data_IF_878411038948
#
_entry.id   IF_878411038948
#
_cell.length_a   1.000
_cell.length_b   1.000
_cell.length_c   1.000
_cell.angle_alpha   90.00
_cell.angle_beta   90.00
_cell.angle_gamma   90.00
#
_symmetry.space_group_name_H-M   'P 1'
#
loop_
_entity.id
_entity.type
_entity.pdbx_description
1 polymer ?
#
# COMPACT_ATOMS: atom_id res chain seq x y z
N UNK A 1 -63.82 -25.31 34.67
CA UNK A 1 -63.62 -23.55 34.11
C UNK A 1 -62.45 -23.69 34.78
N UNK A 2 -61.87 -23.53 36.17
CA UNK A 2 -60.65 -23.47 36.71
C UNK A 2 -59.52 -24.46 36.78
N UNK A 3 -59.90 -24.89 35.57
CA UNK A 3 -58.58 -25.59 35.40
C UNK A 3 -58.00 -25.31 33.99
N UNK A 4 -58.73 -24.88 32.89
CA UNK A 4 -58.46 -24.40 31.87
C UNK A 4 -58.11 -23.23 31.56
N UNK A 5 -57.70 -22.10 32.94
CA UNK A 5 -56.90 -21.05 33.08
C UNK A 5 -56.01 -21.39 33.47
N UNK A 6 -55.85 -22.45 34.64
CA UNK A 6 -54.11 -22.99 34.98
C UNK A 6 -53.51 -23.30 33.82
N UNK A 7 -53.83 -24.36 32.85
CA UNK A 7 -53.28 -24.73 31.80
C UNK A 7 -52.74 -23.36 30.70
N UNK A 8 -53.81 -22.74 30.62
CA UNK A 8 -53.09 -21.69 29.56
C UNK A 8 -52.48 -20.56 30.22
N UNK A 9 -52.49 -20.06 31.12
CA UNK A 9 -51.18 -19.23 31.99
C UNK A 9 -50.14 -20.28 32.04
N UNK A 10 -50.15 -21.56 32.09
CA UNK A 10 -48.14 -22.46 32.04
C UNK A 10 -47.83 -22.37 30.56
N UNK A 11 -48.49 -22.57 29.64
CA UNK A 11 -48.45 -22.36 27.88
C UNK A 11 -48.19 -20.93 28.07
N UNK A 12 -48.42 -19.73 28.55
CA UNK A 12 -48.27 -18.63 28.17
C UNK A 12 -46.53 -18.01 28.65
N UNK A 13 -46.54 -18.65 29.71
CA UNK A 13 -45.07 -19.36 30.39
C UNK A 13 -43.90 -19.47 29.36
N UNK A 14 -44.51 -20.78 29.28
CA UNK A 14 -43.65 -21.88 28.47
C UNK A 14 -43.50 -20.94 26.74
N UNK A 15 -44.02 -20.35 26.60
CA UNK A 15 -44.01 -19.75 24.94
C UNK A 15 -42.87 -18.34 24.96
N UNK A 16 -43.28 -17.40 26.11
CA UNK A 16 -42.62 -16.69 26.49
C UNK A 16 -40.89 -16.68 26.83
N UNK A 17 -40.46 -17.71 26.47
CA UNK A 17 -39.02 -18.36 26.55
C UNK A 17 -38.44 -18.45 25.38
N UNK A 18 -39.37 -18.32 23.97
CA UNK A 18 -38.29 -18.28 23.22
C UNK A 18 -38.00 -16.49 22.93
N UNK A 19 -37.00 -15.92 23.57
CA UNK A 19 -36.32 -14.97 22.77
C UNK A 19 -35.26 -15.76 21.64
N UNK A 20 -35.67 -15.06 20.56
CA UNK A 20 -35.26 -15.22 19.39
C UNK A 20 -33.82 -14.52 19.23
N UNK A 21 -32.69 -15.19 19.50
CA UNK A 21 -31.39 -14.74 19.07
C UNK A 21 -31.67 -14.47 18.28
N UNK A 22 -31.09 -13.08 17.73
CA UNK A 22 -30.83 -12.91 16.57
C UNK A 22 -29.27 -13.58 16.35
N UNK A 23 -29.28 -13.92 14.88
CA UNK A 23 -28.20 -14.67 14.49
C UNK A 23 -26.76 -13.57 13.96
N UNK A 24 -25.63 -13.96 14.31
CA UNK A 24 -24.41 -13.71 14.08
C UNK A 24 -24.52 -13.18 12.96
N UNK A 25 -24.51 -11.66 12.33
CA UNK A 25 -23.81 -11.48 10.69
C UNK A 25 -22.91 -10.74 11.24
N UNK A 26 -21.62 -11.61 10.66
CA UNK A 26 -20.38 -10.92 10.30
C UNK A 26 -20.25 -9.84 8.54
N UNK A 27 -19.77 -9.14 9.08
CA UNK A 27 -19.14 -8.55 8.00
C UNK A 27 -17.94 -7.52 8.09
N UNK A 28 -16.66 -8.13 7.13
CA UNK A 28 -15.41 -7.46 7.12
C UNK A 28 -15.06 -6.74 6.19
N UNK A 29 -15.46 -5.48 6.15
CA UNK A 29 -15.50 -4.69 4.78
C UNK A 29 -14.22 -3.64 5.10
N UNK A 30 -13.09 -4.23 3.52
CA UNK A 30 -12.22 -3.44 3.46
C UNK A 30 -11.54 -2.80 2.31
N UNK A 31 -10.92 -1.39 2.61
CA UNK A 31 -10.33 -1.31 1.48
C UNK A 31 -8.97 -0.36 1.46
N UNK A 32 -8.02 -0.69 0.35
CA UNK A 32 -6.86 0.42 0.51
C UNK A 32 -7.21 1.07 -0.07
N UNK A 33 -6.67 2.66 0.29
CA UNK A 33 -6.47 4.20 -0.04
C UNK A 33 -5.77 4.01 -1.67
N UNK A 34 -4.76 3.47 -2.11
CA UNK A 34 -3.93 3.84 -3.08
C UNK A 34 -2.89 2.01 -3.02
N UNK A 35 -2.27 2.03 -4.30
CA UNK A 35 -1.95 0.42 -4.67
C UNK A 35 0.12 1.46 -4.08
N UNK A 36 0.26 2.09 -4.28
CA UNK A 36 1.74 3.01 -4.44
C UNK A 36 2.06 3.37 -3.39
N UNK A 37 3.13 3.70 -2.78
CA UNK A 37 3.63 4.29 -1.41
C UNK A 37 5.12 5.16 -2.13
N UNK A 38 4.75 6.07 -2.67
CA UNK A 38 6.12 6.95 -2.71
C UNK A 38 6.64 7.51 -1.89
N UNK A 39 7.81 7.22 -1.47
CA UNK A 39 9.06 7.91 -0.42
C UNK A 39 10.30 8.10 -0.63
N UNK A 40 10.64 8.84 0.08
CA UNK A 40 12.40 9.84 -0.54
C UNK A 40 13.39 8.51 0.72
N UNK A 41 14.17 8.08 -0.05
CA UNK A 41 15.12 7.65 1.06
C UNK A 41 15.87 8.35 1.78
N UNK A 42 15.84 8.22 3.43
CA UNK A 42 15.79 8.57 4.29
C UNK A 42 14.58 9.05 5.16
N UNK A 43 13.74 8.83 4.35
CA UNK A 43 12.05 9.86 4.65
C UNK A 43 10.84 8.62 4.73
N UNK A 44 9.88 9.51 5.53
CA UNK A 44 8.50 8.22 5.85
C UNK A 44 7.69 8.72 4.53
N UNK A 45 6.72 7.78 4.18
CA UNK A 45 5.44 8.06 3.95
C UNK A 45 4.26 7.31 4.52
N UNK A 46 3.01 7.57 4.63
CA UNK A 46 2.00 6.52 5.03
C UNK A 46 0.91 6.81 4.07
N UNK A 47 0.72 4.90 3.94
CA UNK A 47 -0.63 4.73 3.30
C UNK A 47 -1.43 4.48 4.26
N UNK A 48 -2.89 4.12 3.86
CA UNK A 48 -3.86 4.08 5.22
C UNK A 48 -4.58 2.83 4.10
N UNK A 49 -5.06 1.64 4.86
CA UNK A 49 -5.93 0.46 5.01
C UNK A 49 -7.20 1.07 5.98
N UNK A 50 -8.29 1.08 5.07
CA UNK A 50 -10.07 1.41 5.56
C UNK A 50 -10.65 0.02 6.07
N UNK A 51 -11.05 -0.16 7.29
CA UNK A 51 -11.92 -1.28 7.83
C UNK A 51 -13.26 -0.57 7.97
N UNK A 52 -14.26 -1.12 7.83
CA UNK A 52 -15.73 -0.90 7.93
C UNK A 52 -16.30 -2.27 8.09
N UNK A 53 -17.75 -2.09 8.71
CA UNK A 53 -18.89 -3.08 9.20
C UNK A 53 -20.05 -2.14 8.91
N UNK A 54 -20.60 -2.45 7.54
CA UNK A 54 -21.51 -1.86 7.24
C UNK A 54 -23.13 -2.96 7.09
N UNK A 55 -22.68 -4.50 7.16
CA UNK A 55 -23.29 -6.14 7.20
C UNK A 55 -23.35 -6.36 8.24
N UNK A 56 -23.15 -6.51 9.36
CA UNK A 56 -22.82 -7.19 10.55
C UNK A 56 -23.53 -6.42 11.34
N UNK A 57 -23.86 -7.27 12.46
CA UNK A 57 -24.47 -6.94 13.45
C UNK A 57 -23.41 -7.16 14.92
N UNK A 58 -22.14 -7.61 14.60
CA UNK A 58 -20.96 -8.09 15.31
C UNK A 58 -19.85 -7.15 15.07
N UNK A 59 -19.19 -6.01 16.18
CA UNK A 59 -18.17 -5.98 16.40
C UNK A 59 -17.15 -6.63 15.47
N UNK A 60 -16.03 -5.79 14.70
CA UNK A 60 -15.10 -6.78 13.65
C UNK A 60 -14.11 -6.24 14.68
N UNK A 61 -12.94 -6.98 14.93
CA UNK A 61 -12.09 -6.74 15.53
C UNK A 61 -10.80 -7.35 14.86
N UNK A 62 -9.82 -6.53 14.51
CA UNK A 62 -8.74 -6.12 13.55
C UNK A 62 -7.45 -6.40 13.77
N UNK A 63 -6.36 -7.69 13.81
CA UNK A 63 -5.17 -7.63 13.87
C UNK A 63 -4.79 -7.56 12.65
N UNK A 64 -3.08 -7.02 12.79
CA UNK A 64 -2.61 -6.77 11.66
C UNK A 64 -0.96 -6.67 11.41
N UNK A 65 -0.54 -7.52 10.36
CA UNK A 65 0.86 -7.58 10.64
C UNK A 65 1.79 -7.46 9.11
N UNK A 66 2.93 -7.21 9.68
CA UNK A 66 3.86 -7.02 7.90
C UNK A 66 4.08 -8.25 7.48
N UNK A 67 3.70 -8.61 6.33
CA UNK A 67 3.82 -10.56 6.28
C UNK A 67 4.75 -10.23 5.29
N UNK A 68 5.33 -9.22 4.62
CA UNK A 68 6.81 -9.31 3.59
C UNK A 68 7.20 -7.62 3.79
N UNK A 69 8.04 -7.06 4.28
CA UNK A 69 8.91 -6.11 4.11
C UNK A 69 9.91 -5.57 3.13
N UNK A 70 10.22 -5.07 2.41
CA UNK A 70 10.97 -5.10 1.35
C UNK A 70 12.74 -4.39 2.43
N UNK A 71 13.72 -4.85 1.76
CA UNK A 71 14.66 -4.87 2.28
C UNK A 71 15.03 -3.33 2.63
N UNK A 72 15.56 -3.05 3.88
CA UNK A 72 16.36 -1.27 3.17
C UNK A 72 14.73 -0.36 3.98
N UNK A 73 13.49 -0.60 4.30
CA UNK A 73 12.74 -0.20 4.92
C UNK A 73 12.15 -0.72 6.45
N UNK A 74 11.71 0.41 7.02
CA UNK A 74 11.31 0.02 8.24
C UNK A 74 9.30 0.32 7.72
N UNK A 75 8.60 -0.60 8.28
CA UNK A 75 7.59 -0.95 8.47
C UNK A 75 6.39 -0.50 9.82
N UNK A 76 5.70 0.62 9.83
CA UNK A 76 5.25 0.36 11.04
C UNK A 76 3.68 0.17 11.05
N UNK A 77 2.83 -0.05 11.46
CA UNK A 77 1.07 -0.12 11.40
C UNK A 77 0.45 0.64 13.15
N UNK A 78 -0.12 1.50 12.35
CA UNK A 78 -0.85 2.54 13.60
C UNK A 78 -2.64 2.43 13.24
N UNK A 79 -3.30 2.27 14.47
CA UNK A 79 -2.96 2.15 15.83
C UNK A 79 -2.25 0.50 15.87
N UNK A 80 -0.95 0.33 16.92
CA UNK A 80 -0.11 -0.26 17.32
C UNK A 80 -1.02 -1.97 17.86
N UNK A 81 -0.53 -3.01 17.62
CA UNK A 81 -1.16 -4.34 18.05
C UNK A 81 -1.62 -4.25 19.88
N UNK A 82 -2.31 -4.38 20.01
CA UNK A 82 -2.54 -4.25 21.62
C UNK A 82 -3.67 -5.56 22.12
N UNK A 83 -3.29 -6.20 22.98
CA UNK A 83 -4.69 -7.02 23.85
C UNK A 83 -5.54 -6.26 24.63
N UNK A 84 -6.89 -6.44 24.03
CA UNK A 84 -8.27 -6.18 25.11
C UNK A 84 -9.04 -6.76 25.42
N UNK A 85 -9.37 -6.97 26.52
CA UNK A 85 -10.81 -7.73 26.96
C UNK A 85 -12.06 -7.16 26.60
N UNK A 86 -13.03 -8.11 26.43
CA UNK A 86 -14.38 -7.96 26.00
C UNK A 86 -15.54 -8.63 27.06
N UNK A 87 -15.97 -8.08 27.64
CA UNK A 87 -17.53 -8.87 27.73
C UNK A 87 -18.74 -9.16 26.99
N UNK A 88 -18.43 -10.06 26.29
CA UNK A 88 -19.54 -11.23 25.63
C UNK A 88 -20.70 -11.66 26.23
N UNK A 89 -21.95 -11.24 27.02
CA UNK A 89 -22.69 -11.82 27.40
C UNK A 89 -22.39 -12.34 28.83
N UNK A 90 -21.53 -11.89 29.50
CA UNK A 90 -21.29 -12.10 30.37
C UNK A 90 -19.83 -13.11 30.71
N UNK A 91 -19.53 -13.30 29.99
CA UNK A 91 -18.23 -13.94 28.98
C UNK A 91 -17.07 -13.04 28.97
N UNK A 92 -15.72 -13.00 29.15
CA UNK A 92 -14.88 -12.38 29.11
C UNK A 92 -13.59 -12.94 27.97
N UNK A 93 -14.02 -12.20 27.15
CA UNK A 93 -12.69 -12.58 26.08
C UNK A 93 -11.96 -11.74 25.62
N UNK A 94 -10.68 -12.71 25.30
CA UNK A 94 -9.87 -11.68 25.01
C UNK A 94 -9.47 -12.12 23.53
N UNK A 95 -8.88 -10.43 22.95
CA UNK A 95 -8.32 -10.09 21.58
C UNK A 95 -7.40 -9.26 21.93
N UNK A 96 -6.37 -9.98 20.62
CA UNK A 96 -5.52 -9.32 20.51
C UNK A 96 -5.59 -8.55 18.75
N UNK A 97 -5.16 -7.16 18.66
CA UNK A 97 -5.51 -6.55 17.75
C UNK A 97 -5.10 -5.11 17.64
N UNK A 98 -5.40 -4.62 16.43
CA UNK A 98 -5.34 -3.17 16.21
C UNK A 98 -6.18 -2.02 16.38
N UNK A 99 -7.67 -2.60 15.88
CA UNK A 99 -8.56 -1.64 15.84
C UNK A 99 -9.88 -2.29 15.89
N UNK A 100 -11.13 -1.96 16.38
CA UNK A 100 -12.20 -2.12 16.04
C UNK A 100 -13.33 -1.35 15.36
N UNK A 101 -13.90 -2.30 14.11
CA UNK A 101 -14.79 -1.70 13.60
C UNK A 101 -16.40 -1.88 13.74
N UNK A 102 -17.13 -1.08 14.59
CA UNK A 102 -18.52 -0.90 15.16
C UNK A 102 -19.16 -1.48 13.96
N UNK A 103 -20.58 -2.33 13.78
CA UNK A 103 -21.36 -2.48 13.21
C UNK A 103 -21.71 -0.83 12.36
N UNK A 104 -22.19 -0.56 11.27
CA UNK A 104 -22.82 0.53 11.27
C UNK A 104 -24.42 0.24 10.65
N UNK A 105 -25.17 0.57 11.40
CA UNK A 105 -26.56 0.77 10.26
C UNK A 105 -26.73 1.75 9.08
N UNK A 106 -26.75 0.90 7.69
CA UNK A 106 -26.69 1.38 6.61
C UNK A 106 -27.73 2.07 6.10
N UNK A 107 -28.67 2.21 6.67
CA UNK A 107 -29.88 3.08 6.67
C UNK A 107 -29.92 4.19 7.59
N UNK A 108 -29.14 4.31 7.90
CA UNK A 108 -28.95 5.49 9.43
C UNK A 108 -27.86 6.34 8.33
N UNK A 109 -27.28 6.00 7.60
CA UNK A 109 -25.69 6.32 6.56
C UNK A 109 -25.98 7.81 6.47
N UNK A 110 -25.10 8.90 6.57
CA UNK A 110 -25.22 10.26 6.20
C UNK A 110 -25.20 10.42 4.63
N UNK A 111 -25.94 11.34 4.23
CA UNK A 111 -25.80 11.96 2.25
C UNK A 111 -24.79 12.54 2.00
N UNK A 112 -24.26 13.51 2.92
CA UNK A 112 -23.31 14.57 2.95
C UNK A 112 -22.22 13.91 4.04
N UNK A 113 -21.10 14.36 3.58
CA UNK A 113 -19.89 14.27 4.43
C UNK A 113 -20.09 14.80 5.24
N UNK A 114 -19.96 14.36 6.69
CA UNK A 114 -20.05 14.93 8.25
C UNK A 114 -18.77 15.79 8.42
N UNK A 115 -18.48 16.60 8.62
CA UNK A 115 -17.66 17.52 8.77
C UNK A 115 -16.75 16.89 9.55
N UNK A 116 -16.82 16.36 10.86
CA UNK A 116 -15.92 16.11 12.12
C UNK A 116 -16.15 14.60 11.99
N UNK A 117 -15.16 13.61 12.04
CA UNK A 117 -15.05 12.43 12.45
C UNK A 117 -14.40 12.06 13.46
N UNK A 118 -14.41 11.14 14.33
CA UNK A 118 -14.06 10.16 15.62
C UNK A 118 -12.32 9.94 15.07
N UNK A 119 -11.86 10.32 16.01
CA UNK A 119 -10.29 9.71 16.33
C UNK A 119 -10.15 8.59 15.48
N UNK A 120 -8.86 8.36 14.56
CA UNK A 120 -8.56 6.94 14.20
C UNK A 120 -10.20 6.50 12.85
N UNK A 121 -11.30 7.21 12.69
CA UNK A 121 -12.18 7.39 11.66
C UNK A 121 -12.12 7.96 10.64
N UNK A 122 -12.64 7.65 9.11
CA UNK A 122 -12.60 8.66 8.06
C UNK A 122 -14.03 7.78 7.73
N UNK A 123 -14.85 9.17 7.02
CA UNK A 123 -15.71 8.60 6.20
C UNK A 123 -16.11 8.57 4.75
N UNK A 124 -15.49 7.81 4.27
CA UNK A 124 -15.63 6.73 3.03
C UNK A 124 -16.55 6.99 2.41
N UNK A 125 -16.80 6.72 0.95
CA UNK A 125 -17.80 6.05 -0.17
C UNK A 125 -17.34 4.74 -0.57
N UNK A 126 -18.94 4.03 -0.87
CA UNK A 126 -18.13 2.71 -1.30
C UNK A 126 -19.33 2.67 -2.65
N UNK A 127 -19.00 2.11 -3.28
CA UNK A 127 -19.94 1.00 -4.36
C UNK A 127 -20.98 0.43 -4.03
N UNK A 128 -22.29 0.67 -4.23
CA UNK A 128 -23.38 -0.06 -3.90
C UNK A 128 -24.03 0.49 -2.31
N UNK A 129 -23.56 1.36 -1.75
CA UNK A 129 -24.11 1.77 -0.40
C UNK A 129 -24.49 3.37 -0.70
N UNK A 130 -24.99 3.66 -0.74
CA UNK A 130 -26.01 4.90 -0.61
C UNK A 130 -25.40 5.80 0.36
N UNK A 131 -24.46 6.43 0.75
CA UNK A 131 -23.81 7.68 1.68
C UNK A 131 -22.61 7.33 1.96
N UNK A 132 -22.36 8.06 3.39
CA UNK A 132 -20.89 7.81 3.52
C UNK A 132 -20.97 7.41 5.01
N UNK A 133 -19.78 5.92 4.54
CA UNK A 133 -19.59 5.30 5.67
C UNK A 133 -18.19 5.53 6.71
N UNK A 134 -18.17 5.50 7.82
CA UNK A 134 -17.08 5.65 8.88
C UNK A 134 -16.59 4.26 8.74
N UNK A 135 -15.26 4.56 8.45
CA UNK A 135 -14.54 3.31 8.34
C UNK A 135 -13.55 3.64 9.51
N UNK A 136 -12.56 2.87 9.89
CA UNK A 136 -11.73 2.86 10.75
C UNK A 136 -10.04 2.90 10.30
N UNK A 137 -9.30 3.64 10.46
CA UNK A 137 -7.76 3.68 9.31
C UNK A 137 -6.71 3.43 10.17
N UNK A 138 -6.21 2.24 9.49
CA UNK A 138 -4.77 1.79 9.70
C UNK A 138 -3.71 2.55 8.91
N UNK A 139 -3.10 3.01 9.80
CA UNK A 139 -2.42 4.27 9.13
C UNK A 139 -0.65 2.76 8.54
N UNK A 140 -0.29 2.90 7.40
CA UNK A 140 0.95 1.67 6.73
C UNK A 140 2.01 2.77 6.82
N UNK A 141 3.02 3.31 8.28
CA UNK A 141 3.83 4.16 8.24
C UNK A 141 5.08 3.22 7.12
N UNK A 142 5.87 3.63 6.28
CA UNK A 142 6.95 3.09 5.66
C UNK A 142 8.29 3.72 5.61
N UNK A 143 9.11 3.61 6.26
CA UNK A 143 9.96 4.81 6.54
C UNK A 143 10.99 3.63 5.12
N UNK A 144 11.98 4.60 4.06
CA UNK A 144 12.91 4.58 3.25
C UNK A 144 14.58 4.60 4.14
N UNK A 145 15.41 3.87 3.99
CA UNK A 145 16.78 3.57 4.62
C UNK A 145 17.10 4.72 3.11
N UNK A 146 18.31 6.13 3.74
CA UNK A 146 18.52 6.72 3.19
C UNK A 146 19.69 6.42 2.08
N UNK A 147 20.29 5.26 2.06
CA UNK A 147 20.53 4.83 0.71
C UNK A 147 20.20 4.04 -0.73
N UNK A 148 18.77 4.22 -0.32
CA UNK A 148 18.55 3.15 -1.39
C UNK A 148 18.31 3.73 -2.82
N UNK A 149 18.36 3.19 -4.28
CA UNK A 149 18.51 3.54 -5.33
C UNK A 149 17.41 4.51 -5.48
N UNK A 150 17.13 5.06 -6.35
CA UNK A 150 16.09 5.78 -6.95
C UNK A 150 15.27 5.13 -7.99
N UNK A 151 13.66 5.41 -8.29
CA UNK A 151 13.05 4.57 -9.25
C UNK A 151 12.86 3.56 -9.41
N UNK A 152 13.16 3.02 -8.28
CA UNK A 152 13.02 1.24 -7.90
C UNK A 152 12.16 0.89 -7.17
N UNK A 153 10.96 0.03 -7.79
CA UNK A 153 9.94 -0.66 -6.94
C UNK A 153 9.89 -1.64 -6.45
N UNK A 154 9.61 -1.79 -5.04
CA UNK A 154 9.64 -2.98 -4.38
C UNK A 154 8.25 -3.54 -3.56
N UNK A 155 8.03 -4.45 -3.49
CA UNK A 155 6.69 -4.86 -3.18
C UNK A 155 6.58 -5.48 -1.22
N UNK A 156 5.80 -5.03 -0.95
CA UNK A 156 5.14 -4.65 0.53
C UNK A 156 3.78 -5.50 0.71
N UNK A 157 3.79 -6.10 1.93
CA UNK A 157 2.34 -7.14 2.30
C UNK A 157 1.71 -6.67 3.48
N UNK A 158 1.02 -6.07 3.44
CA UNK A 158 0.06 -5.89 4.75
C UNK A 158 -1.01 -7.00 5.18
N UNK A 159 -1.17 -8.28 6.27
CA UNK A 159 -2.18 -8.95 5.92
C UNK A 159 -2.86 -8.18 7.29
N UNK A 160 -4.46 -8.53 7.49
CA UNK A 160 -5.38 -8.26 8.25
C UNK A 160 -6.13 -8.99 8.27
N UNK A 161 -6.24 -9.78 9.81
CA UNK A 161 -6.83 -10.69 9.82
C UNK A 161 -8.41 -10.40 11.08
N UNK A 162 -9.58 -10.17 10.52
CA UNK A 162 -10.79 -10.00 11.23
C UNK A 162 -11.42 -10.78 11.98
N UNK A 163 -11.80 -11.10 13.58
CA UNK A 163 -12.43 -11.38 14.33
C UNK A 163 -13.66 -11.20 14.93
N UNK A 164 -14.73 -12.24 15.08
CA UNK A 164 -15.56 -11.62 15.57
C UNK A 164 -15.57 -12.78 16.99
N UNK A 165 -16.42 -12.23 18.10
CA UNK A 165 -17.31 -13.22 18.99
C UNK A 165 -19.16 -13.61 18.68
N UNK A 166 -19.03 -14.26 18.66
CA UNK A 166 -20.23 -14.50 18.92
C UNK A 166 -20.88 -15.62 20.03
N UNK A 167 -21.85 -15.95 20.96
CA UNK A 167 -22.57 -16.43 21.56
C UNK A 167 -23.76 -17.48 20.82
N UNK A 168 -23.18 -18.69 20.59
CA UNK A 168 -24.02 -19.47 19.93
C UNK A 168 -24.60 -20.43 21.21
N UNK A 169 -25.76 -21.26 20.80
CA UNK A 169 -26.22 -22.57 21.96
C UNK A 169 -25.02 -23.55 22.63
N UNK A 170 -23.71 -23.84 21.76
CA UNK A 170 -23.01 -24.42 22.37
C UNK A 170 -21.55 -23.21 22.67
N UNK A 171 -21.60 -22.06 23.18
CA UNK A 171 -20.92 -21.17 24.02
C UNK A 171 -20.26 -20.18 22.91
N UNK A 172 -19.27 -19.25 23.55
CA UNK A 172 -18.46 -18.44 22.46
C UNK A 172 -17.92 -18.90 21.54
N UNK A 173 -18.16 -18.40 19.68
CA UNK A 173 -17.58 -18.82 18.85
C UNK A 173 -16.71 -18.07 18.13
N UNK A 174 -15.57 -17.62 18.18
CA UNK A 174 -14.72 -17.03 17.50
C UNK A 174 -14.23 -17.57 16.00
N UNK A 175 -14.89 -16.37 14.52
CA UNK A 175 -14.62 -16.66 13.51
C UNK A 175 -13.43 -15.65 13.23
N UNK A 176 -12.42 -16.08 11.83
CA UNK A 176 -11.78 -15.51 11.67
C UNK A 176 -11.87 -15.30 10.15
N UNK A 177 -11.85 -13.85 9.44
CA UNK A 177 -11.42 -13.63 8.03
C UNK A 177 -10.00 -13.09 7.43
N UNK A 178 -8.98 -13.40 6.88
CA UNK A 178 -8.03 -12.46 6.47
C UNK A 178 -7.96 -12.09 4.89
N UNK A 179 -7.46 -10.80 4.67
CA UNK A 179 -7.24 -10.26 3.55
C UNK A 179 -5.89 -10.03 3.43
N UNK A 180 -5.23 -9.56 2.35
CA UNK A 180 -3.71 -9.21 1.99
C UNK A 180 -4.08 -7.65 1.32
N UNK A 181 -3.35 -6.94 1.48
CA UNK A 181 -3.07 -5.76 1.41
C UNK A 181 -1.37 -5.71 0.32
N UNK A 182 -1.24 -5.57 -1.34
CA UNK A 182 -0.08 -5.17 -1.34
C UNK A 182 0.06 -4.02 -1.92
N UNK A 183 1.23 -3.63 -1.90
CA UNK A 183 1.97 -2.09 -1.86
C UNK A 183 3.12 -2.57 -2.87
N UNK A 184 3.16 -1.30 -3.96
CA UNK A 184 4.23 -1.45 -4.73
C UNK A 184 4.93 0.01 -3.81
N UNK A 185 5.82 -0.35 -3.02
CA UNK A 185 6.70 1.42 -2.28
C UNK A 185 7.74 1.39 -3.75
N UNK A 186 7.85 2.83 -4.46
CA UNK A 186 8.62 3.74 -5.03
C UNK A 186 9.57 4.55 -3.88
N UNK A 187 10.91 4.29 -4.65
CA UNK A 187 11.82 5.38 -4.02
C UNK A 187 11.94 6.88 -5.38
N UNK A 188 11.60 7.55 -4.67
CA UNK A 188 11.36 8.74 -5.29
C UNK A 188 12.50 10.22 -4.83
N UNK A 189 12.81 10.98 -5.72
CA UNK A 189 13.10 12.09 -5.18
C UNK A 189 12.31 13.66 -5.85
N UNK A 190 12.12 14.49 -4.73
CA UNK A 190 11.65 15.69 -4.79
C UNK A 190 12.31 16.52 -5.47
N UNK A 191 13.82 16.37 -5.49
CA UNK A 191 14.70 17.57 -6.20
C UNK A 191 15.33 17.46 -7.62
N UNK A 192 15.04 18.07 -8.31
CA UNK A 192 15.02 17.76 -9.95
C UNK A 192 16.58 18.21 -9.78
N UNK A 193 17.67 17.35 -10.74
CA UNK A 193 18.88 17.90 -11.23
C UNK A 193 18.96 17.14 -12.47
N UNK A 194 19.68 18.09 -13.48
CA UNK A 194 20.06 17.52 -14.52
C UNK A 194 21.72 17.47 -14.76
N UNK A 195 22.10 16.07 -14.58
CA UNK A 195 23.85 16.22 -14.84
C UNK A 195 24.04 15.87 -16.14
N UNK A 196 24.97 16.19 -16.96
CA UNK A 196 25.39 16.11 -18.48
C UNK A 196 25.99 14.27 -18.24
N UNK A 197 25.94 13.72 -18.30
CA UNK A 197 26.35 12.57 -18.06
C UNK A 197 28.01 12.49 -19.46
N UNK A 198 29.11 13.07 -19.41
CA UNK A 198 29.88 12.77 -20.68
C UNK A 198 29.60 11.52 -21.16
N UNK A 199 29.55 11.45 -22.61
CA UNK A 199 29.47 10.05 -23.60
C UNK A 199 30.65 10.05 -23.56
N UNK A 200 31.54 8.91 -23.07
CA UNK A 200 32.54 8.39 -23.77
C UNK A 200 33.27 8.54 -25.23
N UNK A 201 32.06 7.61 -25.65
CA UNK A 201 31.80 7.31 -27.22
C UNK A 201 31.90 8.72 -28.20
N UNK A 202 31.66 9.93 -27.28
CA UNK A 202 31.46 11.34 -28.39
C UNK A 202 32.80 11.84 -28.48
N UNK A 203 34.00 11.58 -27.50
CA UNK A 203 35.35 11.65 -28.43
C UNK A 203 35.87 10.74 -28.96
N UNK A 204 35.36 9.90 -29.23
CA UNK A 204 35.80 8.59 -30.12
C UNK A 204 35.69 8.94 -31.45
N UNK A 205 34.54 8.98 -31.50
CA UNK A 205 33.92 9.61 -33.42
C UNK A 205 34.53 10.89 -33.61
N UNK A 206 35.01 11.83 -33.07
CA UNK A 206 35.63 12.63 -33.32
C UNK A 206 36.68 12.43 -33.86
N UNK A 207 37.92 11.75 -33.57
CA UNK A 207 38.94 10.93 -33.66
C UNK A 207 38.61 9.79 -34.91
N UNK A 208 37.85 9.77 -34.80
CA UNK A 208 37.39 8.35 -36.30
C UNK A 208 36.68 8.82 -37.44
N UNK A 209 36.30 9.85 -37.46
CA UNK A 209 35.66 10.84 -38.17
C UNK A 209 36.69 11.64 -39.18
N UNK A 210 38.17 11.53 -38.35
CA UNK A 210 39.11 12.34 -39.08
C UNK A 210 39.70 11.30 -39.87
N UNK A 211 39.63 11.58 -41.15
CA UNK A 211 39.93 10.44 -41.91
C UNK A 211 40.90 10.52 -42.81
N UNK A 212 41.95 9.22 -41.67
CA UNK A 212 43.20 9.46 -41.84
C UNK A 212 43.87 8.96 -43.47
N UNK A 213 43.41 8.83 -44.30
CA UNK A 213 43.32 8.67 -45.59
C UNK A 213 43.55 10.14 -46.43
N UNK A 214 43.00 11.14 -45.77
CA UNK A 214 43.10 12.50 -46.10
C UNK A 214 44.48 12.71 -45.59
N UNK A 215 45.08 12.94 -44.70
CA UNK A 215 45.87 13.63 -44.28
C UNK A 215 47.38 12.65 -44.95
N UNK A 216 47.22 11.61 -44.88
CA UNK A 216 47.88 10.85 -45.52
C UNK A 216 48.11 11.20 -47.12
N UNK A 217 46.91 11.67 -47.82
CA UNK A 217 47.14 12.19 -49.15
C UNK A 217 47.93 13.15 -49.24
N UNK A 218 47.29 13.97 -48.21
CA UNK A 218 48.12 15.90 -48.25
C UNK A 218 49.40 15.56 -47.84
N UNK A 219 50.08 14.88 -47.13
CA UNK A 219 51.23 14.55 -46.69
C UNK A 219 52.01 13.97 -47.77
N UNK A 220 51.16 13.43 -48.68
CA UNK A 220 51.96 12.59 -50.33
C UNK A 220 51.91 13.71 -50.90
N UNK A 221 51.22 14.15 -51.03
CA UNK A 221 50.89 15.50 -52.49
C UNK A 221 52.60 16.19 -52.00
N UNK A 222 52.34 16.80 -50.80
CA UNK A 222 53.54 18.01 -50.07
C UNK A 222 54.59 17.34 -50.64
N UNK A 223 54.56 15.61 -50.41
CA UNK A 223 55.92 15.29 -50.61
C UNK A 223 56.43 14.91 -52.60
N UNK A 224 55.77 14.73 -52.92
CA UNK A 224 56.03 14.27 -54.23
C UNK A 224 55.93 16.26 -54.96
N UNK A 225 55.10 17.56 -54.34
CA UNK A 225 56.04 18.54 -54.76
C UNK A 225 56.90 18.94 -54.45
N UNK A 226 57.46 18.63 -53.10
CA UNK A 226 58.82 18.57 -53.17
C UNK A 226 60.07 17.84 -53.31
N UNK A 227 59.97 17.16 -53.98
CA UNK A 227 60.72 16.03 -55.02
C UNK A 227 60.64 16.50 -56.25
N UNK A 228 59.36 17.30 -57.09
CA UNK A 228 59.70 17.64 -58.13
C UNK A 228 60.39 19.08 -57.92
N UNK A 229 60.40 20.14 -56.87
CA UNK A 229 60.70 21.04 -56.81
C UNK A 229 61.98 21.06 -56.62
N UNK A 230 62.92 20.38 -56.03
CA UNK A 230 63.81 19.75 -55.89
C UNK A 230 64.83 19.26 -56.89
N UNK A 231 64.03 18.33 -58.13
CA UNK A 231 64.24 18.39 -59.29
C UNK A 231 64.67 19.09 -60.16
N UNK A 232 63.99 20.47 -60.09
CA UNK A 232 64.23 21.67 -60.95
C UNK A 232 64.94 22.35 -60.37
N UNK A 233 65.38 22.51 -59.10
CA UNK A 233 66.36 23.54 -58.53
C UNK A 233 67.82 22.55 -58.97
N UNK A 234 68.17 21.07 -59.14
CA UNK A 234 69.40 20.07 -59.35
C UNK A 234 69.69 21.01 -60.62
N UNK A 235 70.27 21.86 -61.02
CA UNK A 235 71.12 22.40 -61.84
C UNK A 235 71.89 21.38 -62.68
N UNK A 236 71.50 21.39 -64.09
CA UNK A 236 72.89 20.16 -65.15
C UNK A 236 74.08 20.12 -64.56
N UNK A 237 74.89 19.38 -64.19
CA UNK A 237 76.08 19.28 -64.47
C UNK A 237 76.95 18.90 -65.55
N UNK A 238 76.94 20.19 -66.41
CA UNK A 238 77.65 20.37 -67.39
C UNK A 238 78.53 19.22 -67.61
N UNK A 239 78.74 17.88 -68.42
CA UNK A 239 79.69 17.56 -68.34
C UNK A 239 80.52 18.24 -70.18
#
# INVERSE_FOLDING_TARGET
MRQIWLSALILSVLVSGFAYAEGGLFNYGAMQQSKVITVEPGNSATAKIFIFNVHGNRATHVHAEVLNAPPGFTVTLIPASHKAEYNVSGLIMTSEENLVAEPTDIDSLPTQKPETAAEGTEWITMGGVDGFVPAKVLLVNVTADAGLPLWTDYALVITTTANWYDVASAGPVSMGQARDFTYTVRTVTKEYSEEEVANPQAGADFLQGQNLWFYSTVALILLVVGLLAYQLLKKPTRR
#
